data_IF_130500266855
#
_entry.id   IF_130500266855
#
_cell.length_a   1.000
_cell.length_b   1.000
_cell.length_c   1.000
_cell.angle_alpha   90.00
_cell.angle_beta   90.00
_cell.angle_gamma   90.00
#
_symmetry.space_group_name_H-M   'P 1'
#
loop_
_entity.id
_entity.type
_entity.pdbx_description
1 polymer ?
#
# COMPACT_ATOMS: atom_id res chain seq x y z
N UNK A 1 4.87 7.58 11.43
CA UNK A 1 5.26 8.16 10.13
C UNK A 1 4.80 10.14 10.46
N UNK A 2 5.99 10.83 10.69
CA UNK A 2 5.54 11.94 10.93
C UNK A 2 4.98 13.16 9.95
N UNK A 3 5.08 12.70 8.60
CA UNK A 3 4.62 13.78 7.60
C UNK A 3 2.82 13.56 7.43
N UNK A 4 2.19 12.51 7.50
CA UNK A 4 0.84 12.39 7.20
C UNK A 4 0.10 13.06 8.24
N UNK A 5 -0.03 13.12 9.08
CA UNK A 5 -0.36 13.60 11.02
C UNK A 5 -0.36 14.89 10.89
N UNK A 6 0.63 15.71 9.83
CA UNK A 6 0.89 17.63 10.22
C UNK A 6 0.06 18.02 8.72
N UNK A 7 0.08 17.20 7.38
CA UNK A 7 -0.32 17.83 6.28
C UNK A 7 -1.74 17.35 5.87
N UNK A 8 -3.03 18.28 6.55
CA UNK A 8 -4.31 17.74 6.18
C UNK A 8 -4.60 17.71 4.54
N UNK A 9 -3.93 18.13 3.41
CA UNK A 9 -4.51 18.03 2.74
C UNK A 9 -3.66 17.08 1.82
N UNK A 10 -2.82 15.81 1.95
CA UNK A 10 -2.27 15.43 0.58
C UNK A 10 -3.38 14.66 0.26
N UNK A 11 -3.29 15.23 -1.28
CA UNK A 11 -4.32 14.67 -2.50
C UNK A 11 -3.38 13.40 -3.14
N UNK A 12 -1.85 13.13 -3.08
CA UNK A 12 -0.75 12.42 -3.57
C UNK A 12 0.13 11.70 -2.77
N UNK A 13 0.43 10.44 -2.40
CA UNK A 13 1.13 10.03 -1.85
C UNK A 13 1.99 8.78 -3.13
N UNK A 14 3.37 8.87 -3.07
CA UNK A 14 4.07 7.84 -3.67
C UNK A 14 5.17 7.69 -2.24
N UNK A 15 5.03 6.11 -3.00
CA UNK A 15 5.79 5.24 -1.79
C UNK A 15 6.82 4.23 -2.64
N UNK A 16 8.21 4.33 -2.32
CA UNK A 16 9.33 4.18 -3.17
C UNK A 16 9.69 2.48 -2.40
N UNK A 17 9.37 1.55 -2.75
CA UNK A 17 10.16 0.20 -1.66
C UNK A 17 11.19 0.18 -2.41
N UNK A 18 12.69 0.13 -1.22
CA UNK A 18 13.73 -0.14 -1.88
C UNK A 18 13.77 -1.62 -1.38
N UNK A 19 15.11 -2.46 -2.15
CA UNK A 19 14.93 -3.94 -1.53
C UNK A 19 15.84 -3.80 -0.05
N UNK A 20 16.59 -3.31 -0.25
CA UNK A 20 17.60 -3.00 1.15
C UNK A 20 16.71 -2.76 2.35
N UNK A 21 15.15 -2.15 2.07
CA UNK A 21 14.56 -1.99 3.01
C UNK A 21 13.81 -3.05 3.97
N UNK A 22 13.96 -4.00 4.40
CA UNK A 22 13.95 -5.39 5.10
C UNK A 22 13.74 -4.99 6.56
N UNK A 23 14.10 -3.94 6.69
CA UNK A 23 14.44 -3.03 8.61
C UNK A 23 13.27 -2.34 8.80
N UNK A 24 12.40 -1.75 7.49
CA UNK A 24 11.79 -0.40 7.53
C UNK A 24 10.32 -1.48 8.23
N UNK A 25 10.02 -2.52 8.03
CA UNK A 25 8.37 -2.86 8.67
C UNK A 25 8.55 -3.94 9.76
N UNK A 26 9.85 -3.73 10.30
CA UNK A 26 9.70 -3.82 11.76
C UNK A 26 8.66 -3.06 12.80
N UNK A 27 8.26 -1.80 12.43
CA UNK A 27 7.65 -0.60 12.62
C UNK A 27 6.16 -1.43 12.68
N UNK A 28 5.68 -2.13 12.04
CA UNK A 28 4.69 -3.19 12.37
C UNK A 28 4.38 -3.96 13.06
N UNK A 29 5.50 -4.74 13.59
CA UNK A 29 5.31 -6.01 14.66
C UNK A 29 4.96 -5.29 16.13
N UNK A 30 4.21 -4.08 16.47
CA UNK A 30 4.67 -4.02 17.75
C UNK A 30 3.25 -3.62 17.70
N UNK A 31 1.84 -4.19 18.03
CA UNK A 31 0.33 -4.03 18.39
C UNK A 31 0.34 -2.86 19.09
N UNK A 32 0.56 -1.75 18.52
CA UNK A 32 0.32 0.05 18.82
C UNK A 32 -0.23 0.80 17.96
N UNK A 33 0.03 -0.31 16.07
CA UNK A 33 -0.54 0.74 15.07
C UNK A 33 -2.01 1.17 14.64
N UNK A 34 -2.63 0.36 15.54
CA UNK A 34 -4.30 -0.23 15.61
C UNK A 34 -5.16 1.51 16.11
N UNK A 35 -3.77 2.46 16.81
CA UNK A 35 -4.54 3.25 17.37
C UNK A 35 -3.79 4.78 16.94
N UNK A 36 -2.87 4.67 16.27
CA UNK A 36 -1.81 5.52 15.65
C UNK A 36 -1.72 5.96 14.41
N UNK A 37 -2.43 5.29 13.71
CA UNK A 37 -2.13 5.24 12.00
C UNK A 37 -3.63 5.77 11.52
N UNK A 38 -4.73 6.12 12.86
CA UNK A 38 -5.56 7.20 12.04
C UNK A 38 -5.12 8.09 11.29
N UNK A 39 -4.56 7.34 9.80
CA UNK A 39 -3.92 8.41 8.85
C UNK A 39 -4.96 9.31 8.42
N UNK A 40 -5.48 10.80 8.86
CA UNK A 40 -6.25 11.51 7.73
C UNK A 40 -6.15 11.19 6.51
N UNK A 41 -6.53 10.81 5.98
CA UNK A 41 -6.21 10.56 4.36
C UNK A 41 -7.46 10.70 3.79
N UNK A 42 -8.64 11.43 4.37
CA UNK A 42 -9.55 11.70 4.10
C UNK A 42 -9.69 12.85 2.54
N UNK A 43 -8.52 13.32 2.16
CA UNK A 43 -8.34 13.72 0.69
C UNK A 43 -7.56 13.12 0.06
N UNK A 44 -7.00 12.00 0.47
CA UNK A 44 -5.79 11.27 -0.61
C UNK A 44 -6.72 10.71 -1.46
N UNK A 45 -6.78 11.11 -2.95
CA UNK A 45 -7.31 10.75 -4.25
C UNK A 45 -6.38 9.00 -4.67
N UNK A 46 -4.76 9.98 -4.47
CA UNK A 46 -3.96 9.34 -5.58
C UNK A 46 -2.84 8.52 -5.07
N UNK A 47 -2.76 7.64 -4.65
CA UNK A 47 -1.73 6.40 -4.25
C UNK A 47 -0.91 5.72 -5.70
N UNK A 48 0.40 5.75 -5.28
CA UNK A 48 1.61 4.90 -6.00
C UNK A 48 2.57 4.52 -5.13
N UNK A 49 2.62 2.78 -5.55
CA UNK A 49 3.62 2.23 -4.76
C UNK A 49 4.38 1.72 -5.85
N UNK A 50 5.87 1.80 -5.59
CA UNK A 50 6.92 1.81 -6.75
C UNK A 50 7.58 0.73 -6.15
N UNK A 51 8.24 -0.85 -7.03
CA UNK A 51 9.24 -1.65 -6.11
C UNK A 51 8.54 -2.34 -5.59
N UNK A 52 7.60 -2.82 -5.55
CA UNK A 52 6.64 -3.63 -4.97
C UNK A 52 6.57 -5.00 -5.22
N UNK A 53 7.19 -6.27 -4.55
CA UNK A 53 7.58 -7.18 -4.58
C UNK A 53 6.66 -8.39 -4.11
N UNK A 54 5.78 -8.17 -3.31
CA UNK A 54 4.81 -8.65 -3.25
C UNK A 54 4.60 -9.65 -2.01
N UNK A 55 5.08 -9.11 -0.92
CA UNK A 55 5.26 -9.45 0.77
C UNK A 55 3.51 -9.49 1.27
N UNK A 56 3.73 -9.87 2.48
CA UNK A 56 2.97 -9.69 3.37
C UNK A 56 2.13 -8.22 3.90
N UNK A 57 3.67 -7.98 4.36
CA UNK A 57 3.70 -6.47 5.07
C UNK A 57 3.14 -5.76 3.76
N UNK A 58 3.64 -5.61 2.89
CA UNK A 58 3.13 -4.67 1.56
C UNK A 58 1.55 -4.98 1.57
N UNK A 59 0.92 -6.24 1.58
CA UNK A 59 -0.53 -6.13 1.20
C UNK A 59 -1.39 -6.03 2.94
N UNK A 60 -0.49 -5.96 4.31
CA UNK A 60 -1.47 -5.33 5.45
C UNK A 60 -1.15 -4.06 5.46
N UNK A 61 -0.50 -2.99 4.84
CA UNK A 61 -0.08 -1.92 4.46
C UNK A 61 -1.34 -1.58 3.42
N UNK A 62 -1.05 -1.86 2.72
CA UNK A 62 -2.76 -1.60 1.32
C UNK A 62 -3.88 -1.78 2.23
N UNK A 63 -3.89 -2.63 3.00
CA UNK A 63 -5.29 -3.13 3.43
C UNK A 63 -5.66 -1.65 4.62
N UNK A 64 -4.41 -1.15 5.37
CA UNK A 64 -4.99 -0.21 6.78
C UNK A 64 -5.10 0.71 5.09
N UNK A 65 -4.27 1.13 4.20
CA UNK A 65 -4.65 2.25 3.64
C UNK A 65 -6.34 1.78 3.19
N UNK A 66 -6.37 1.24 2.39
CA UNK A 66 -7.45 1.17 1.73
C UNK A 66 -8.99 1.65 2.52
N UNK A 67 -8.86 0.48 3.72
CA UNK A 67 -9.56 0.92 4.81
C UNK A 67 -9.97 2.22 5.23
N UNK A 68 -8.96 3.38 5.34
CA UNK A 68 -9.06 4.73 6.07
C UNK A 68 -9.17 5.35 4.84
N UNK A 69 -8.66 5.52 3.72
CA UNK A 69 -9.01 6.47 2.75
C UNK A 69 -10.13 6.40 1.52
N UNK A 70 -10.78 7.52 2.17
CA UNK A 70 -12.22 7.17 1.77
C UNK A 70 -12.87 7.91 0.80
N UNK A 71 -11.75 9.20 0.16
CA UNK A 71 -11.81 10.02 -0.94
C UNK A 71 -10.72 8.84 -2.30
N UNK A 72 -10.16 8.00 -1.88
CA UNK A 72 -9.02 7.35 -2.99
C UNK A 72 -10.10 6.99 -4.42
N UNK A 73 -9.53 7.27 -4.98
CA UNK A 73 -9.83 7.21 -6.88
C UNK A 73 -9.15 6.43 -7.52
N UNK A 74 -7.43 6.18 -7.26
CA UNK A 74 -7.00 5.15 -7.73
C UNK A 74 -5.66 5.44 -7.13
N UNK A 75 -4.92 3.87 -7.36
CA UNK A 75 -3.91 3.27 -6.77
C UNK A 75 -3.20 2.97 -7.93
N UNK A 76 -1.63 2.89 -8.04
CA UNK A 76 -0.99 1.96 -8.70
C UNK A 76 0.11 1.41 -8.18
N UNK A 77 0.37 0.19 -8.62
CA UNK A 77 0.71 -0.49 -7.76
C UNK A 77 1.96 -0.92 -9.07
N UNK A 78 3.20 -0.34 -8.97
CA UNK A 78 4.07 -0.91 -9.63
C UNK A 78 5.15 -1.52 -9.25
N UNK A 79 5.44 -3.03 -9.89
CA UNK A 79 5.89 -3.85 -9.24
C UNK A 79 7.79 -4.33 -9.69
N UNK A 80 8.63 -4.52 -8.82
CA UNK A 80 10.28 -4.82 -9.49
C UNK A 80 10.38 -5.67 -10.22
N UNK A 81 11.00 -5.16 -11.17
CA UNK A 81 11.58 -6.17 -12.20
C UNK A 81 12.64 -7.02 -12.11
N UNK A 82 13.22 -7.14 -10.75
CA UNK A 82 13.81 -7.54 -10.47
C UNK A 82 13.84 -9.48 -10.18
N UNK A 83 14.20 -10.37 -11.80
CA UNK A 83 14.43 -11.30 -11.52
C UNK A 83 12.77 -11.93 -11.27
N UNK A 84 12.17 -12.25 -12.50
CA UNK A 84 10.92 -13.00 -13.28
C UNK A 84 10.86 -14.71 -13.09
N UNK A 85 11.20 -15.14 -11.46
CA UNK A 85 11.11 -16.48 -11.78
C UNK A 85 9.77 -17.21 -11.66
N UNK A 86 9.64 -18.21 -12.14
CA UNK A 86 8.00 -18.90 -12.56
C UNK A 86 7.52 -18.50 -10.57
N UNK A 87 8.45 -19.10 -9.88
CA UNK A 87 7.63 -18.79 -8.38
C UNK A 87 7.51 -16.82 -8.24
N UNK A 88 8.34 -16.02 -8.34
CA UNK A 88 8.00 -14.84 -8.58
C UNK A 88 6.60 -13.99 -9.25
N UNK A 89 6.48 -15.13 -10.30
CA UNK A 89 4.94 -14.61 -11.07
C UNK A 89 3.67 -15.26 -10.35
N UNK A 90 3.92 -16.56 -9.65
CA UNK A 90 2.54 -17.00 -9.01
C UNK A 90 2.17 -16.16 -7.82
N UNK A 91 3.80 -15.60 -7.04
CA UNK A 91 3.45 -14.69 -6.12
C UNK A 91 2.68 -13.57 -6.49
N UNK A 92 3.26 -12.48 -7.02
CA UNK A 92 2.18 -11.14 -7.81
C UNK A 92 1.05 -11.91 -8.23
N UNK A 93 0.82 -13.01 -8.57
CA UNK A 93 -0.54 -13.58 -9.31
C UNK A 93 -1.46 -13.45 -7.54
N UNK A 94 -0.93 -14.30 -6.76
CA UNK A 94 -1.70 -14.31 -5.57
C UNK A 94 -1.91 -12.62 -4.82
N UNK A 95 -0.60 -12.39 -4.37
CA UNK A 95 -1.04 -10.55 -4.58
C UNK A 95 -1.52 -9.76 -4.87
N UNK A 96 -1.83 -10.23 -6.50
CA UNK A 96 -2.36 -8.96 -6.81
C UNK A 96 -4.35 -9.65 -6.53
N UNK A 97 -4.55 -10.86 -6.82
CA UNK A 97 -6.04 -11.50 -6.64
C UNK A 97 -6.57 -10.86 -5.09
N UNK A 98 -5.21 -11.43 -3.88
CA UNK A 98 -5.73 -10.43 -2.39
C UNK A 98 -5.77 -9.19 -2.44
N UNK A 99 -4.64 -8.21 -2.87
CA UNK A 99 -5.12 -6.90 -3.36
C UNK A 99 -6.23 -6.34 -3.03
N UNK A 100 -6.96 -7.21 -4.80
CA UNK A 100 -8.50 -7.00 -5.28
C UNK A 100 -9.85 -7.49 -4.36
N UNK A 101 -9.33 -8.46 -3.52
CA UNK A 101 -10.51 -9.06 -2.54
C UNK A 101 -9.91 -7.99 -0.99
N UNK A 102 -9.41 -7.03 -1.22
CA UNK A 102 -9.50 -6.17 0.14
C UNK A 102 -10.76 -5.56 0.23
N UNK A 103 -11.48 -5.37 1.36
CA UNK A 103 -12.31 -4.28 1.63
C UNK A 103 -12.02 -3.20 1.42
N UNK A 104 -12.65 -2.38 0.87
CA UNK A 104 -12.20 -0.88 0.31
C UNK A 104 -13.38 0.51 1.10
N UNK A 105 -12.74 1.44 2.38
CA UNK A 105 -13.48 2.43 2.22
C UNK A 105 -14.44 2.77 0.97
N UNK A 106 -13.98 2.89 -0.12
CA UNK A 106 -14.98 3.14 -1.25
C UNK A 106 -14.78 2.84 -2.64
N UNK A 107 -16.12 2.08 -3.05
CA UNK A 107 -16.35 1.06 -4.19
C UNK A 107 -15.65 1.63 -5.23
N UNK A 108 -15.18 2.74 -5.43
CA UNK A 108 -14.85 3.64 -6.93
C UNK A 108 -13.29 3.36 -7.35
N UNK A 109 -12.61 3.27 -6.27
CA UNK A 109 -10.97 2.79 -6.46
C UNK A 109 -10.89 2.09 -7.44
N UNK A 110 -9.94 2.65 -8.38
CA UNK A 110 -9.50 1.87 -9.21
C UNK A 110 -8.37 1.77 -9.33
N UNK A 111 -7.42 0.66 -9.19
CA UNK A 111 -6.33 -0.31 -8.83
C UNK A 111 -5.64 -0.87 -10.44
N UNK A 112 -4.31 -0.07 -10.06
CA UNK A 112 -3.49 -0.54 -11.54
C UNK A 112 -2.42 -1.37 -11.24
N UNK A 113 -2.13 -2.66 -11.89
CA UNK A 113 -0.84 -3.47 -11.42
C UNK A 113 -0.14 -2.82 -12.78
N UNK A 114 1.34 -3.03 -13.02
CA UNK A 114 2.45 -2.85 -13.86
C UNK A 114 3.36 -2.75 -13.09
#
# INVERSE_FOLDING_TARGET
MFLLEKSLNVETLVLRISPDLGHILDLVKQGQVETSLKLKLNNLRFVEFRGVVGCLDELEYLKVLLNNAVTLKKMAIIMTTRKWSVLYKKRLSSFNEEVLALPRASSDVTISFS
#
